data_IF_540772793005
#
_entry.id   IF_540772793005
#
_cell.length_a   1.000
_cell.length_b   1.000
_cell.length_c   1.000
_cell.angle_alpha   90.00
_cell.angle_beta   90.00
_cell.angle_gamma   90.00
#
_symmetry.space_group_name_H-M   'P 1'
#
loop_
_entity.id
_entity.type
_entity.pdbx_description
1 polymer ?
#
# COMPACT_ATOMS: atom_id res chain seq x y z
N UNK A 1 10.22 16.77 9.20
CA UNK A 1 10.22 15.44 8.41
C UNK A 1 10.30 14.29 9.26
N UNK A 2 10.44 12.96 9.56
CA UNK A 2 11.20 12.32 10.27
C UNK A 2 12.56 11.61 9.65
N UNK A 3 13.46 11.81 10.68
CA UNK A 3 15.05 11.53 10.21
C UNK A 3 15.21 10.40 10.43
N UNK A 4 14.95 9.75 11.65
CA UNK A 4 15.67 8.68 11.94
C UNK A 4 14.42 8.06 12.61
N UNK A 5 14.48 6.40 12.42
CA UNK A 5 13.26 5.40 12.99
C UNK A 5 14.33 3.94 13.82
N UNK A 6 13.96 4.06 14.54
CA UNK A 6 15.15 2.47 15.12
C UNK A 6 14.46 1.00 14.54
N UNK A 7 15.05 -0.26 14.72
CA UNK A 7 14.39 -1.33 14.91
C UNK A 7 12.95 -1.29 15.64
N UNK A 8 11.72 -2.45 15.46
CA UNK A 8 11.17 -2.78 16.00
C UNK A 8 11.79 -3.84 17.31
N UNK A 9 11.26 -3.69 18.24
CA UNK A 9 11.88 -4.06 19.60
C UNK A 9 10.23 -4.68 20.44
N UNK A 10 10.55 -5.94 21.02
CA UNK A 10 9.45 -7.04 21.51
C UNK A 10 9.54 -7.00 23.05
N UNK A 11 8.88 -6.98 23.67
CA UNK A 11 8.99 -6.87 25.18
C UNK A 11 8.00 -7.24 25.89
N UNK A 12 8.01 -8.09 27.33
CA UNK A 12 7.32 -8.48 28.13
C UNK A 12 6.27 -7.20 28.54
N UNK A 13 5.45 -7.16 28.84
CA UNK A 13 4.27 -6.79 28.94
C UNK A 13 4.99 -6.09 31.10
N UNK A 14 5.14 -4.66 31.03
CA UNK A 14 6.50 -4.07 32.17
C UNK A 14 5.67 -3.84 33.36
N UNK A 15 5.89 -4.34 34.48
CA UNK A 15 5.13 -4.22 35.39
C UNK A 15 3.61 -5.09 36.00
N UNK A 16 2.80 -5.69 34.66
CA UNK A 16 1.91 -6.29 35.03
C UNK A 16 2.23 -7.50 34.26
N UNK A 17 0.55 -8.75 34.19
CA UNK A 17 0.73 -9.81 33.30
C UNK A 17 -0.46 -9.86 32.03
N UNK A 18 0.81 -9.15 31.28
CA UNK A 18 -0.20 -9.16 29.60
C UNK A 18 0.36 -9.39 28.45
N UNK A 19 -0.19 -9.04 26.94
CA UNK A 19 0.43 -9.47 26.41
C UNK A 19 1.71 -8.43 25.72
N UNK A 20 2.85 -9.26 25.10
CA UNK A 20 4.15 -8.80 24.75
C UNK A 20 3.82 -7.21 23.78
N UNK A 21 4.68 -6.08 24.19
CA UNK A 21 4.68 -4.65 23.42
C UNK A 21 5.80 -4.55 22.10
N UNK A 22 5.81 -4.06 21.40
CA UNK A 22 6.40 -3.56 20.75
C UNK A 22 6.46 -2.48 20.79
N UNK A 23 8.01 -2.23 20.89
CA UNK A 23 8.87 -0.67 20.99
C UNK A 23 9.54 0.11 19.98
N UNK A 24 9.54 1.27 19.51
CA UNK A 24 10.30 1.81 18.87
C UNK A 24 10.52 3.34 19.10
N UNK A 25 11.91 3.51 18.68
CA UNK A 25 12.20 4.97 18.61
C UNK A 25 12.02 5.92 17.07
N UNK A 26 11.48 6.87 17.08
CA UNK A 26 11.86 8.10 16.09
C UNK A 26 12.06 9.49 16.14
N UNK A 27 13.12 9.78 15.85
CA UNK A 27 13.47 11.71 15.47
C UNK A 27 12.91 11.72 14.48
N UNK A 28 12.45 13.24 15.02
CA UNK A 28 12.10 14.04 13.58
C UNK A 28 11.92 15.29 13.99
N UNK A 29 12.02 16.13 12.58
CA UNK A 29 12.27 17.68 12.73
C UNK A 29 10.68 18.09 12.86
N UNK A 30 10.69 19.34 13.53
CA UNK A 30 9.64 20.22 13.50
C UNK A 30 9.68 21.74 13.77
N UNK A 31 8.80 22.67 13.25
CA UNK A 31 8.56 24.00 13.54
C UNK A 31 7.85 24.09 14.94
N UNK A 32 6.94 23.12 15.60
CA UNK A 32 6.04 23.34 16.38
C UNK A 32 7.10 23.00 17.60
N UNK A 33 6.41 23.94 19.07
CA UNK A 33 6.92 24.06 20.06
C UNK A 33 6.05 22.88 20.89
N UNK A 34 6.75 22.12 21.94
CA UNK A 34 6.81 21.05 22.75
C UNK A 34 5.51 21.15 23.01
N UNK A 35 4.71 22.04 23.33
CA UNK A 35 3.47 21.77 23.97
C UNK A 35 2.41 21.40 22.40
N UNK A 36 2.41 22.10 21.08
CA UNK A 36 2.22 21.70 19.92
C UNK A 36 2.21 20.35 19.79
N UNK A 37 3.17 19.64 19.97
CA UNK A 37 3.78 18.33 19.81
C UNK A 37 3.07 17.43 20.63
N UNK A 38 3.06 17.85 22.16
CA UNK A 38 2.02 16.69 22.95
C UNK A 38 0.83 16.84 22.79
N UNK A 39 0.16 17.88 21.81
CA UNK A 39 -1.30 18.27 21.84
C UNK A 39 -1.60 17.32 20.05
N UNK A 40 -0.61 17.46 19.16
CA UNK A 40 -0.68 16.59 17.96
C UNK A 40 -0.63 14.95 18.62
N UNK A 41 0.35 14.59 19.71
CA UNK A 41 0.65 13.23 20.19
C UNK A 41 -0.31 12.43 21.05
N UNK A 42 -1.30 13.40 21.53
CA UNK A 42 -2.32 13.23 22.12
C UNK A 42 -3.64 12.95 21.26
N UNK A 43 -3.96 13.74 20.34
CA UNK A 43 -4.66 13.43 18.91
C UNK A 43 -4.58 12.13 18.24
N UNK A 44 -2.77 11.65 17.73
CA UNK A 44 -3.09 10.46 17.27
C UNK A 44 -3.30 9.20 18.47
N UNK A 45 -2.97 9.08 19.46
CA UNK A 45 -3.25 8.01 20.41
C UNK A 45 -4.71 8.17 20.35
N UNK A 46 -5.50 8.97 20.50
CA UNK A 46 -7.46 9.53 20.31
C UNK A 46 -7.79 8.66 19.08
N UNK A 47 -7.27 8.95 17.89
CA UNK A 47 -7.74 8.62 16.62
C UNK A 47 -7.20 6.83 16.25
N UNK A 48 -6.36 6.27 17.17
CA UNK A 48 -5.55 4.94 17.04
C UNK A 48 -6.54 4.13 18.11
N UNK A 49 -7.66 4.60 18.65
CA UNK A 49 -8.52 4.13 19.26
C UNK A 49 -8.82 4.28 21.26
N UNK A 50 -7.88 5.11 21.53
CA UNK A 50 -7.74 5.84 22.88
C UNK A 50 -9.87 5.67 23.05
N UNK A 51 -10.38 4.47 23.42
CA UNK A 51 -11.83 4.60 24.13
C UNK A 51 -11.21 5.08 25.89
N UNK A 52 -11.62 6.61 25.79
CA UNK A 52 -11.90 7.12 27.72
C UNK A 52 -12.53 6.10 28.71
N UNK A 53 -12.29 5.40 29.37
CA UNK A 53 -13.05 4.41 30.26
C UNK A 53 -12.42 4.95 31.21
N UNK A 54 -13.83 4.78 32.45
CA UNK A 54 -13.46 5.26 33.89
C UNK A 54 -13.00 4.26 35.09
N UNK A 55 -11.77 3.99 34.23
CA UNK A 55 -10.71 2.80 35.48
C UNK A 55 -9.29 3.06 35.71
N UNK A 56 -9.03 3.30 36.78
CA UNK A 56 -7.79 2.76 37.26
C UNK A 56 -7.04 1.83 36.93
N UNK A 57 -5.87 1.63 36.05
CA UNK A 57 -5.10 0.83 36.17
C UNK A 57 -4.44 0.72 34.49
N UNK A 58 -3.27 0.27 34.43
CA UNK A 58 -2.57 -0.04 33.06
C UNK A 58 -3.71 -1.07 32.40
N UNK A 59 -3.92 -0.53 31.06
CA UNK A 59 -5.20 -1.18 30.08
C UNK A 59 -4.45 -1.37 28.66
N UNK A 60 -4.53 -2.44 28.24
CA UNK A 60 -4.19 -2.69 26.34
C UNK A 60 -4.34 -1.68 25.84
N UNK A 61 -3.17 -0.97 25.41
CA UNK A 61 -3.40 0.28 24.63
C UNK A 61 -3.20 0.01 23.10
N UNK A 62 -3.57 0.30 21.76
CA UNK A 62 -3.47 0.13 20.97
C UNK A 62 -1.89 0.89 20.50
N UNK A 63 -1.61 1.57 20.97
CA UNK A 63 -0.23 2.39 20.88
C UNK A 63 -0.78 3.66 22.37
N UNK A 64 1.01 3.97 22.29
CA UNK A 64 1.57 4.94 23.64
C UNK A 64 2.45 5.63 22.73
N UNK A 65 2.45 6.85 22.85
CA UNK A 65 3.41 7.96 22.36
C UNK A 65 4.43 8.98 23.23
N UNK A 66 5.38 8.71 23.56
CA UNK A 66 6.05 9.23 24.81
C UNK A 66 6.74 10.27 23.77
N UNK A 67 6.98 11.66 24.26
CA UNK A 67 7.94 12.72 24.18
C UNK A 67 8.82 12.43 25.00
N UNK A 68 10.43 11.79 24.54
CA UNK A 68 11.54 11.19 25.48
C UNK A 68 12.54 12.80 25.42
N UNK A 69 12.59 13.31 24.29
CA UNK A 69 13.61 14.68 24.34
C UNK A 69 13.10 15.76 23.13
N UNK A 70 13.06 17.43 23.73
CA UNK A 70 12.70 18.02 22.52
C UNK A 70 13.49 19.03 23.06
N UNK A 71 15.23 18.58 21.66
CA UNK A 71 16.45 19.07 21.81
C UNK A 71 16.96 19.14 22.97
N UNK A 72 17.86 19.99 23.53
CA UNK A 72 18.26 19.77 25.01
C UNK A 72 17.76 20.49 25.92
N UNK A 73 16.43 21.00 25.32
CA UNK A 73 15.71 21.77 26.66
C UNK A 73 15.32 20.56 27.71
N UNK A 74 14.64 21.46 28.92
CA UNK A 74 14.42 21.31 30.45
C UNK A 74 13.19 21.64 30.51
N UNK A 75 12.17 20.74 30.59
CA UNK A 75 10.53 21.15 30.30
C UNK A 75 10.09 20.96 31.78
N UNK A 76 9.60 21.26 32.32
CA UNK A 76 8.77 20.61 33.35
C UNK A 76 7.72 21.97 33.95
N UNK A 77 6.15 21.45 33.34
CA UNK A 77 5.21 21.66 33.75
C UNK A 77 3.97 20.85 33.92
N UNK A 78 2.71 21.04 34.60
CA UNK A 78 2.18 20.08 35.06
C UNK A 78 1.86 19.15 34.14
N UNK A 79 1.59 19.73 32.53
CA UNK A 79 0.93 18.92 31.23
C UNK A 79 2.34 17.96 30.94
N UNK A 80 3.31 18.52 30.71
CA UNK A 80 4.57 18.09 29.90
C UNK A 80 5.66 18.62 30.91
N UNK A 81 6.81 17.08 31.01
CA UNK A 81 8.08 16.79 31.61
C UNK A 81 8.69 16.02 30.15
N UNK A 82 9.90 17.13 29.75
CA UNK A 82 10.83 16.97 29.02
C UNK A 82 12.36 16.91 29.84
N UNK A 83 13.29 16.13 29.57
CA UNK A 83 13.33 15.29 28.81
C UNK A 83 12.43 13.78 29.80
N UNK A 84 11.67 12.75 29.28
CA UNK A 84 11.02 12.27 30.49
C UNK A 84 11.37 11.44 31.10
N UNK A 85 10.71 11.67 32.74
CA UNK A 85 11.33 11.34 33.57
C UNK A 85 11.80 10.21 33.83
N UNK A 86 10.85 8.76 33.52
CA UNK A 86 11.52 7.93 33.89
C UNK A 86 12.47 7.21 32.36
N UNK A 87 12.66 8.00 31.30
CA UNK A 87 12.69 7.09 30.36
C UNK A 87 14.40 6.52 30.61
N UNK A 88 16.02 6.97 31.20
CA UNK A 88 16.33 6.67 31.97
C UNK A 88 16.43 4.73 32.89
N UNK A 89 15.26 4.73 33.28
CA UNK A 89 14.87 3.47 33.77
C UNK A 89 14.32 2.39 32.64
N UNK A 90 14.16 2.25 31.84
CA UNK A 90 13.46 1.18 31.08
C UNK A 90 14.30 1.03 29.44
N UNK A 91 14.82 -0.36 29.76
CA UNK A 91 15.61 -0.60 28.96
C UNK A 91 14.70 -0.26 27.06
N UNK A 92 13.47 -0.62 27.38
CA UNK A 92 12.63 -0.91 26.45
C UNK A 92 12.56 0.23 25.43
N UNK A 93 13.04 1.54 26.85
CA UNK A 93 13.29 2.73 25.81
C UNK A 93 14.28 3.40 25.10
N UNK A 94 15.32 2.78 25.96
CA UNK A 94 16.70 3.21 26.01
C UNK A 94 17.62 2.69 24.63
N UNK A 95 17.41 1.13 24.77
CA UNK A 95 17.52 0.64 23.25
C UNK A 95 17.11 0.93 22.07
N UNK A 96 15.79 0.78 21.65
CA UNK A 96 15.45 1.55 20.17
C UNK A 96 16.35 3.32 20.25
N UNK A 97 15.69 3.81 21.13
CA UNK A 97 16.74 5.62 21.32
C UNK A 97 18.07 5.30 21.35
N UNK A 98 19.16 4.22 21.51
CA UNK A 98 20.48 4.13 21.32
C UNK A 98 20.93 3.66 20.16
N UNK A 99 19.83 2.88 18.79
CA UNK A 99 19.98 3.35 17.54
C UNK A 99 20.11 3.96 17.04
N UNK A 100 19.38 5.31 17.50
CA UNK A 100 19.16 6.27 16.27
C UNK A 100 19.52 7.66 17.00
N UNK A 101 20.42 7.70 18.59
CA UNK A 101 20.33 8.47 19.22
C UNK A 101 21.46 8.17 20.22
N UNK A 102 22.66 7.45 19.93
CA UNK A 102 23.98 6.82 20.69
C UNK A 102 24.80 7.29 21.63
N UNK A 103 25.38 9.01 21.13
CA UNK A 103 25.65 9.64 21.63
C UNK A 103 25.20 10.78 22.11
N UNK A 104 23.68 11.01 22.51
CA UNK A 104 22.93 12.50 22.86
C UNK A 104 22.46 12.62 24.25
N UNK A 105 23.30 13.34 24.79
CA UNK A 105 23.04 13.04 26.02
C UNK A 105 21.91 13.96 26.47
N UNK A 106 21.67 13.43 27.59
CA UNK A 106 20.50 13.70 28.59
C UNK A 106 20.83 14.95 29.50
N UNK A 107 20.09 16.09 29.49
CA UNK A 107 20.58 17.71 29.56
C UNK A 107 20.77 17.69 31.21
N UNK A 108 19.80 16.64 32.01
CA UNK A 108 19.75 16.74 33.33
C UNK A 108 20.93 15.61 33.63
N UNK A 109 20.94 14.61 33.49
CA UNK A 109 21.86 13.45 34.10
C UNK A 109 23.65 13.63 33.64
N UNK A 110 23.72 14.34 32.04
CA UNK A 110 24.97 14.52 31.86
C UNK A 110 25.39 12.91 31.10
N UNK A 111 24.66 12.21 30.76
CA UNK A 111 25.17 10.97 30.07
C UNK A 111 24.83 10.68 28.93
N UNK A 112 25.56 9.65 27.77
CA UNK A 112 24.80 9.33 26.98
C UNK A 112 23.98 8.11 26.71
N UNK A 113 22.95 8.31 25.59
CA UNK A 113 21.95 7.18 25.56
C UNK A 113 22.77 5.98 25.68
N UNK A 114 24.08 5.49 25.08
CA UNK A 114 24.48 4.52 25.56
C UNK A 114 24.98 4.18 27.08
N UNK A 115 25.59 5.13 27.61
CA UNK A 115 26.19 4.77 28.69
C UNK A 115 24.62 4.97 29.90
N UNK A 116 23.81 5.52 29.50
CA UNK A 116 22.21 5.60 29.82
C UNK A 116 21.92 3.64 29.89
N UNK A 117 21.82 3.44 28.79
CA UNK A 117 21.24 1.99 28.47
C UNK A 117 22.59 1.15 29.33
N UNK A 118 23.68 1.09 29.53
CA UNK A 118 24.44 -0.23 30.07
C UNK A 118 24.34 0.37 31.53
N UNK A 119 24.04 1.50 32.09
CA UNK A 119 23.70 1.38 33.47
C UNK A 119 22.21 0.87 34.01
N UNK A 120 21.30 1.23 32.96
CA UNK A 120 19.95 0.66 33.24
C UNK A 120 19.64 -0.52 34.04
N UNK A 121 18.90 -0.46 35.32
CA UNK A 121 18.81 -1.94 36.31
C UNK A 121 17.67 -2.51 35.61
N UNK A 122 17.34 -1.84 34.76
CA UNK A 122 15.92 -3.04 34.00
C UNK A 122 16.77 -4.21 32.97
N UNK A 123 15.87 -5.44 33.23
CA UNK A 123 16.71 -6.52 32.41
C UNK A 123 15.71 -7.16 31.97
N UNK A 124 14.76 -6.71 31.15
CA UNK A 124 13.75 -6.62 30.45
C UNK A 124 14.03 -7.59 29.26
N UNK A 125 14.05 -8.56 28.87
CA UNK A 125 14.78 -9.20 27.42
C UNK A 125 13.99 -8.58 26.15
N UNK A 126 15.04 -7.74 25.74
CA UNK A 126 14.14 -7.12 24.38
C UNK A 126 14.51 -8.11 23.08
N UNK A 127 13.70 -8.40 22.18
CA UNK A 127 13.69 -9.41 20.91
C UNK A 127 13.71 -8.69 19.35
N UNK A 128 14.27 -7.81 18.88
CA UNK A 128 14.43 -7.41 17.36
C UNK A 128 13.70 -8.11 16.39
N UNK A 129 12.16 -7.63 16.38
CA UNK A 129 11.35 -7.97 15.20
C UNK A 129 11.60 -7.72 13.91
N UNK A 130 11.01 -8.62 13.13
CA UNK A 130 11.13 -8.32 11.62
C UNK A 130 10.36 -7.28 10.94
N UNK A 131 9.20 -6.38 11.86
CA UNK A 131 8.85 -5.22 11.52
C UNK A 131 9.84 -3.95 11.37
N UNK A 132 9.28 -3.72 10.22
CA UNK A 132 9.74 -2.11 9.77
C UNK A 132 8.88 -1.34 9.90
N UNK A 133 9.23 0.38 10.43
CA UNK A 133 8.46 1.53 9.96
C UNK A 133 9.28 2.34 9.02
N UNK A 134 8.19 2.89 8.24
CA UNK A 134 8.36 3.28 7.22
C UNK A 134 8.13 5.25 7.70
N UNK A 135 9.16 5.64 7.72
CA UNK A 135 8.82 7.43 7.50
C UNK A 135 7.84 8.16 6.52
N UNK A 136 7.35 7.10 5.68
CA UNK A 136 6.58 8.25 4.18
C UNK A 136 5.28 6.70 3.90
N UNK A 137 4.42 7.27 2.98
CA UNK A 137 3.68 5.69 2.50
C UNK A 137 4.25 5.53 1.25
N UNK A 138 5.07 6.71 0.88
CA UNK A 138 6.00 6.79 -0.47
C UNK A 138 6.82 5.49 -0.35
N UNK A 139 7.46 5.48 0.49
CA UNK A 139 8.81 4.83 0.98
C UNK A 139 8.35 3.41 1.35
N UNK A 140 6.93 3.23 1.94
CA UNK A 140 6.54 1.70 1.88
C UNK A 140 5.90 1.54 0.31
N UNK A 141 5.18 2.12 -0.17
CA UNK A 141 4.83 2.22 -1.59
C UNK A 141 6.41 1.27 -2.65
N UNK A 142 7.56 2.06 -2.13
CA UNK A 142 8.53 2.00 -2.88
C UNK A 142 9.41 0.16 -2.87
N UNK A 143 8.46 -0.21 -1.31
CA UNK A 143 8.95 -1.94 -1.68
C UNK A 143 8.11 -2.38 -2.59
N UNK A 144 7.43 -2.07 -3.21
CA UNK A 144 6.35 -2.78 -4.09
C UNK A 144 7.27 -2.35 -5.01
N UNK A 145 7.48 -3.45 -5.95
CA UNK A 145 8.42 -2.97 -7.27
C UNK A 145 7.21 -2.65 -8.59
N UNK A 146 6.08 -3.22 -8.36
CA UNK A 146 4.97 -3.21 -9.50
C UNK A 146 3.74 -3.71 -8.73
N UNK A 147 3.04 -2.67 -9.01
CA UNK A 147 1.24 -2.92 -8.54
C UNK A 147 0.76 -2.63 -9.65
N UNK A 148 0.20 -3.81 -9.87
CA UNK A 148 -1.18 -4.07 -10.86
C UNK A 148 -2.61 -3.91 -10.18
N UNK A 149 -3.10 -3.00 -11.45
CA UNK A 149 -4.56 -2.44 -10.87
C UNK A 149 -5.62 -2.85 -12.10
N UNK A 150 -6.21 -3.83 -12.01
CA UNK A 150 -6.97 -4.90 -12.68
C UNK A 150 -9.00 -4.38 -11.99
N UNK A 151 -9.67 -4.95 -12.86
CA UNK A 151 -11.08 -4.77 -13.26
C UNK A 151 -11.83 -4.51 -14.40
N UNK A 152 -12.85 -4.47 -14.51
CA UNK A 152 -13.92 -4.26 -15.25
C UNK A 152 -13.60 -3.19 -16.07
N UNK A 153 -14.69 -3.30 -17.46
CA UNK A 153 -14.43 -1.95 -18.50
C UNK A 153 -15.16 -0.99 -17.89
N UNK A 154 -14.48 0.49 -17.69
CA UNK A 154 -15.57 1.60 -16.79
C UNK A 154 -15.14 1.31 -14.98
N UNK A 155 -14.41 0.76 -14.71
CA UNK A 155 -14.19 -0.01 -13.09
C UNK A 155 -13.44 1.39 -12.72
N UNK A 156 -12.43 2.20 -13.04
CA UNK A 156 -12.03 3.63 -12.59
C UNK A 156 -10.25 3.23 -12.41
N UNK A 157 -9.89 1.84 -13.06
CA UNK A 157 -8.39 1.10 -12.68
C UNK A 157 -7.49 2.81 -13.39
N UNK A 158 -7.75 2.92 -14.74
CA UNK A 158 -6.49 3.84 -15.21
C UNK A 158 -6.90 5.70 -14.11
N UNK A 159 -7.63 6.22 -13.67
CA UNK A 159 -7.65 6.96 -12.80
C UNK A 159 -7.22 6.79 -11.43
N UNK A 160 -7.30 5.59 -10.76
CA UNK A 160 -6.45 5.23 -9.70
C UNK A 160 -5.19 4.91 -9.62
N UNK A 161 -4.76 4.37 -11.58
CA UNK A 161 -3.26 4.48 -11.35
C UNK A 161 -2.86 5.37 -11.59
N UNK A 162 -3.15 5.99 -11.94
CA UNK A 162 -2.55 8.08 -12.44
C UNK A 162 -2.62 8.43 -11.36
N UNK A 163 -4.01 8.88 -10.24
CA UNK A 163 -3.81 8.83 -8.56
C UNK A 163 -2.26 8.53 -7.88
N UNK A 164 -2.30 7.51 -8.11
CA UNK A 164 -0.80 6.32 -6.96
C UNK A 164 0.12 7.30 -7.53
N UNK A 165 -0.11 7.08 -9.04
CA UNK A 165 1.15 7.67 -9.47
C UNK A 165 2.05 8.93 -9.56
N UNK A 166 0.77 10.25 -9.33
CA UNK A 166 0.79 11.35 -8.94
C UNK A 166 1.21 11.85 -7.33
N UNK A 167 0.37 10.77 -6.70
CA UNK A 167 0.92 11.24 -5.17
C UNK A 167 1.71 10.63 -4.46
N UNK A 168 2.63 9.33 -5.20
CA UNK A 168 3.71 8.62 -4.81
C UNK A 168 4.88 8.56 -5.72
N UNK A 169 4.91 9.31 -6.48
CA UNK A 169 6.29 9.61 -7.45
C UNK A 169 6.55 8.18 -8.04
N UNK A 170 5.38 7.12 -8.69
CA UNK A 170 5.17 6.14 -8.96
C UNK A 170 5.75 6.44 -10.48
N UNK A 171 6.06 5.54 -11.45
CA UNK A 171 6.21 5.30 -12.85
C UNK A 171 4.91 4.50 -13.42
N UNK A 172 4.10 5.06 -14.19
CA UNK A 172 2.90 4.73 -14.66
C UNK A 172 3.06 4.27 -15.81
N UNK A 173 2.21 2.53 -16.26
CA UNK A 173 2.29 2.13 -17.41
C UNK A 173 0.43 2.17 -17.38
N UNK A 174 0.37 2.37 -18.72
CA UNK A 174 -0.96 2.21 -18.78
C UNK A 174 -1.51 1.53 -20.76
N UNK A 175 -2.90 0.98 -20.60
CA UNK A 175 -3.00 -0.18 -21.74
C UNK A 175 -3.21 1.20 -23.02
N UNK A 176 -2.37 0.50 -23.82
CA UNK A 176 -2.31 1.30 -25.28
C UNK A 176 -3.37 0.52 -25.89
N UNK A 177 -5.00 1.22 -25.71
CA UNK A 177 -6.16 0.42 -26.47
C UNK A 177 -6.49 1.61 -27.70
N UNK A 178 -6.05 2.65 -27.40
CA UNK A 178 -7.06 3.60 -28.35
C UNK A 178 -6.81 3.89 -29.30
N UNK A 179 -5.35 3.28 -30.52
CA UNK A 179 -5.18 2.95 -31.61
C UNK A 179 -5.09 1.93 -32.40
N UNK A 180 -5.73 0.70 -31.38
CA UNK A 180 -6.33 -0.37 -31.97
C UNK A 180 -6.96 -0.66 -33.32
N UNK A 181 -6.41 -0.91 -33.99
CA UNK A 181 -7.30 -0.53 -35.70
C UNK A 181 -8.50 -1.91 -35.47
N UNK A 182 -9.01 -2.94 -35.07
CA UNK A 182 -9.39 -4.04 -34.68
C UNK A 182 -10.62 -4.01 -33.67
N UNK A 183 -10.25 -3.13 -32.35
CA UNK A 183 -11.50 -2.59 -31.12
C UNK A 183 -12.50 -2.22 -31.81
N UNK A 184 -12.36 -0.79 -32.77
CA UNK A 184 -13.97 -0.55 -33.22
C UNK A 184 -14.83 -2.22 -33.67
N UNK A 185 -13.73 -3.03 -34.68
CA UNK A 185 -14.22 -4.00 -35.39
C UNK A 185 -15.20 -4.92 -34.85
N UNK A 186 -14.23 -5.62 -33.55
CA UNK A 186 -14.96 -6.59 -32.36
C UNK A 186 -15.99 -6.08 -32.04
N UNK A 187 -16.42 -5.11 -31.88
CA UNK A 187 -17.58 -4.52 -31.27
C UNK A 187 -18.64 -4.93 -31.98
N UNK A 188 -18.47 -4.23 -33.56
CA UNK A 188 -19.74 -4.60 -34.35
C UNK A 188 -19.30 -6.13 -34.36
N UNK A 189 -18.86 -6.80 -34.96
CA UNK A 189 -18.57 -8.43 -35.15
C UNK A 189 -17.21 -8.84 -34.00
N UNK A 190 -17.67 -9.62 -33.23
CA UNK A 190 -17.08 -10.37 -32.10
C UNK A 190 -15.97 -11.83 -32.69
N UNK A 191 -16.96 -12.42 -33.36
CA UNK A 191 -16.77 -13.84 -34.10
C UNK A 191 -15.64 -13.99 -34.80
N UNK A 192 -15.49 -12.74 -35.94
CA UNK A 192 -14.69 -12.50 -36.80
C UNK A 192 -12.94 -11.86 -36.38
N UNK A 193 -13.66 -10.89 -35.42
CA UNK A 193 -12.00 -9.89 -34.92
C UNK A 193 -11.49 -10.33 -33.46
N UNK A 194 -12.50 -11.04 -32.72
CA UNK A 194 -11.27 -11.06 -31.68
C UNK A 194 -10.36 -11.96 -31.09
N UNK A 195 -10.02 -13.16 -32.17
CA UNK A 195 -8.61 -13.39 -32.31
C UNK A 195 -7.67 -12.55 -32.82
N UNK A 196 -7.85 -11.51 -33.72
CA UNK A 196 -6.70 -10.70 -34.25
C UNK A 196 -6.43 -9.39 -33.28
N UNK A 197 -7.78 -9.16 -32.18
CA UNK A 197 -7.99 -7.79 -31.31
C UNK A 197 -7.13 -8.71 -30.09
N UNK A 198 -7.18 -9.97 -29.69
CA UNK A 198 -6.82 -10.53 -28.43
C UNK A 198 -5.10 -11.03 -28.77
N UNK A 199 -4.60 -11.08 -29.77
CA UNK A 199 -3.60 -11.01 -30.31
C UNK A 199 -2.56 -9.86 -30.10
N UNK A 200 -3.30 -8.95 -30.79
CA UNK A 200 -2.58 -7.54 -31.25
C UNK A 200 -2.59 -7.11 -29.40
N UNK A 201 -3.38 -7.11 -28.59
CA UNK A 201 -2.94 -7.02 -27.07
C UNK A 201 -1.98 -7.01 -26.51
N UNK A 202 -1.89 -8.93 -26.98
CA UNK A 202 -1.15 -9.47 -26.13
C UNK A 202 0.41 -9.04 -26.54
N UNK A 203 0.82 -8.79 -27.99
CA UNK A 203 1.79 -7.70 -28.40
C UNK A 203 2.50 -7.23 -27.60
N UNK A 204 1.75 -6.00 -28.26
CA UNK A 204 1.22 -4.84 -27.25
C UNK A 204 1.64 -4.59 -26.08
N UNK A 205 0.98 -5.03 -24.92
CA UNK A 205 0.90 -5.33 -23.57
C UNK A 205 2.71 -6.37 -23.55
N UNK A 206 3.17 -7.26 -24.17
CA UNK A 206 4.38 -7.43 -23.82
C UNK A 206 5.44 -7.14 -24.02
N UNK A 207 5.57 -6.28 -25.26
CA UNK A 207 6.20 -5.04 -25.83
C UNK A 207 6.43 -3.62 -25.00
N UNK A 208 5.19 -3.22 -23.99
CA UNK A 208 5.48 -2.13 -23.07
C UNK A 208 6.02 -3.09 -21.85
N UNK A 209 5.86 -4.13 -21.39
CA UNK A 209 6.67 -4.59 -20.34
C UNK A 209 7.82 -4.74 -20.37
N UNK A 210 8.42 -5.39 -21.92
CA UNK A 210 9.30 -5.46 -22.34
C UNK A 210 10.46 -3.91 -21.86
N UNK A 211 9.78 -3.08 -22.58
CA UNK A 211 10.34 -1.60 -22.90
C UNK A 211 10.47 -1.04 -20.98
N UNK A 212 9.00 -1.12 -20.26
CA UNK A 212 9.25 -0.74 -19.28
C UNK A 212 9.66 -1.37 -17.56
N UNK A 213 10.38 -2.40 -18.04
CA UNK A 213 10.55 -2.99 -16.82
C UNK A 213 12.47 -3.41 -17.31
N UNK A 214 12.74 -2.88 -18.66
CA UNK A 214 14.00 -3.11 -18.80
C UNK A 214 14.78 -1.64 -18.34
N UNK A 215 14.14 -0.40 -18.90
CA UNK A 215 14.49 0.90 -18.55
C UNK A 215 14.26 0.64 -17.06
N UNK A 216 15.33 0.88 -16.19
CA UNK A 216 15.35 0.86 -14.34
C UNK A 216 15.49 2.99 -14.71
N UNK A 217 14.65 3.38 -14.62
CA UNK A 217 14.15 4.55 -14.26
C UNK A 217 14.79 5.08 -12.89
N UNK A 218 16.05 5.26 -13.10
CA UNK A 218 16.61 5.71 -11.88
C UNK A 218 16.12 6.91 -10.64
N UNK A 219 15.37 7.41 -10.83
CA UNK A 219 14.01 8.28 -10.27
C UNK A 219 12.71 8.06 -9.87
N UNK A 220 12.39 6.71 -10.04
CA UNK A 220 11.30 6.06 -9.48
C UNK A 220 11.38 5.35 -8.69
N UNK A 221 10.57 5.12 -8.10
CA UNK A 221 10.82 4.45 -6.31
C UNK A 221 9.85 3.20 -6.84
N UNK A 222 8.69 3.20 -7.73
CA UNK A 222 8.25 2.07 -8.00
C UNK A 222 7.11 1.71 -9.53
N UNK A 223 6.74 1.17 -9.79
CA UNK A 223 5.98 0.86 -11.17
C UNK A 223 4.14 0.89 -10.71
N UNK A 224 3.36 1.63 -11.19
CA UNK A 224 2.10 1.07 -11.06
C UNK A 224 1.18 1.37 -12.37
N UNK A 225 0.86 -0.23 -13.17
CA UNK A 225 -0.18 -0.28 -14.06
C UNK A 225 -1.37 -0.74 -13.71
N UNK A 226 -2.29 0.32 -14.98
CA UNK A 226 -3.74 0.07 -15.09
C UNK A 226 -4.12 -1.31 -15.64
N UNK A 227 -3.18 -2.41 -15.55
CA UNK A 227 -3.62 -3.55 -16.44
C UNK A 227 -2.41 -4.30 -15.78
N UNK A 228 -2.44 -5.87 -15.74
CA UNK A 228 -1.79 -6.78 -15.34
C UNK A 228 -1.93 -7.79 -17.27
N UNK A 229 -0.61 -8.21 -17.30
CA UNK A 229 -0.75 -8.64 -18.77
C UNK A 229 -1.53 -9.95 -18.57
N UNK A 230 -1.90 -10.54 -17.95
CA UNK A 230 -3.00 -11.44 -17.44
C UNK A 230 -4.32 -11.68 -18.42
N UNK A 231 -4.68 -10.27 -18.06
CA UNK A 231 -5.95 -9.67 -18.35
C UNK A 231 -6.06 -10.58 -19.74
N UNK A 232 -4.94 -10.58 -20.76
CA UNK A 232 -5.09 -11.05 -22.21
C UNK A 232 -5.67 -12.36 -21.99
N UNK A 233 -5.43 -13.62 -21.27
CA UNK A 233 -6.03 -14.79 -20.66
C UNK A 233 -7.25 -14.62 -20.50
N UNK A 234 -7.64 -13.58 -19.53
CA UNK A 234 -9.58 -13.56 -19.13
C UNK A 234 -10.22 -13.97 -20.42
N UNK A 235 -9.81 -12.30 -21.29
CA UNK A 235 -10.39 -11.29 -22.20
C UNK A 235 -10.23 -12.93 -23.40
N UNK A 236 -9.32 -13.26 -23.78
CA UNK A 236 -9.77 -14.65 -24.49
C UNK A 236 -10.35 -15.86 -24.47
N UNK A 237 -10.22 -15.98 -23.25
CA UNK A 237 -10.96 -17.25 -22.80
C UNK A 237 -12.67 -17.02 -23.04
N UNK A 238 -13.09 -15.89 -22.84
CA UNK A 238 -14.33 -15.29 -22.76
C UNK A 238 -14.37 -15.21 -24.39
N UNK A 239 -13.63 -14.40 -25.51
CA UNK A 239 -14.15 -14.32 -26.84
C UNK A 239 -13.51 -15.00 -27.89
N UNK A 240 -12.64 -16.04 -27.44
CA UNK A 240 -12.42 -17.11 -28.32
C UNK A 240 -13.07 -18.27 -28.16
N UNK A 241 -13.01 -18.86 -29.88
CA UNK A 241 -13.41 -20.10 -30.53
C UNK A 241 -12.28 -21.31 -29.38
N UNK A 242 -13.01 -21.97 -28.88
CA UNK A 242 -12.22 -23.55 -28.17
C UNK A 242 -10.62 -23.48 -28.84
N UNK A 243 -10.50 -23.66 -30.35
CA UNK A 243 -9.54 -23.83 -31.01
C UNK A 243 -8.50 -22.83 -31.04
N UNK A 244 -9.01 -21.82 -30.99
CA UNK A 244 -8.24 -20.26 -30.62
C UNK A 244 -7.84 -20.48 -29.73
N UNK A 245 -8.43 -20.40 -29.03
CA UNK A 245 -7.81 -20.00 -27.37
C UNK A 245 -6.75 -20.85 -27.03
N UNK A 246 -6.65 -22.49 -27.15
CA UNK A 246 -5.82 -23.19 -27.39
C UNK A 246 -4.67 -22.72 -27.78
N UNK A 247 -4.48 -22.19 -28.80
CA UNK A 247 -3.61 -21.17 -30.20
C UNK A 247 -3.08 -20.21 -28.90
N UNK A 248 -3.95 -19.37 -28.63
CA UNK A 248 -3.77 -18.01 -28.09
C UNK A 248 -2.93 -18.30 -26.34
N UNK A 249 -3.58 -19.58 -25.58
CA UNK A 249 -3.14 -19.45 -24.47
C UNK A 249 -1.53 -19.96 -25.09
N UNK A 250 -1.38 -20.41 -25.99
CA UNK A 250 0.23 -21.39 -25.89
C UNK A 250 0.87 -20.26 -26.40
N UNK A 251 0.70 -19.17 -26.97
CA UNK A 251 1.29 -17.96 -27.04
C UNK A 251 1.62 -17.10 -25.74
N UNK A 252 0.64 -17.21 -24.89
CA UNK A 252 0.47 -16.45 -23.96
C UNK A 252 1.14 -17.17 -23.00
N UNK A 253 1.41 -18.18 -22.88
CA UNK A 253 2.31 -18.74 -21.66
C UNK A 253 3.94 -18.77 -22.58
N UNK A 254 4.06 -18.54 -23.32
CA UNK A 254 5.77 -18.29 -24.13
C UNK A 254 5.88 -16.63 -23.37
N UNK A 255 5.42 -16.14 -23.33
CA UNK A 255 5.18 -14.53 -23.24
C UNK A 255 5.47 -14.33 -21.86
N UNK A 256 4.53 -14.76 -21.57
CA UNK A 256 4.18 -14.46 -19.70
C UNK A 256 5.37 -15.02 -18.93
N UNK A 257 6.08 -16.45 -19.23
CA UNK A 257 7.38 -16.57 -18.52
C UNK A 257 8.14 -15.37 -18.26
N UNK A 258 8.61 -14.82 -19.22
CA UNK A 258 9.48 -13.31 -19.35
C UNK A 258 8.78 -12.28 -18.62
N UNK A 259 7.68 -12.11 -18.35
CA UNK A 259 7.37 -10.83 -17.91
C UNK A 259 7.58 -10.94 -16.75
N UNK A 260 7.66 -9.67 -15.72
CA UNK A 260 7.89 -9.52 -14.51
C UNK A 260 6.59 -9.38 -13.53
N UNK A 261 6.21 -10.24 -12.87
CA UNK A 261 4.92 -10.16 -11.68
C UNK A 261 4.55 -9.09 -10.82
N UNK A 262 3.51 -8.69 -10.64
CA UNK A 262 3.20 -7.74 -9.72
C UNK A 262 3.48 -8.21 -8.56
N UNK A 263 3.95 -7.08 -7.40
CA UNK A 263 4.02 -7.69 -5.97
C UNK A 263 3.02 -7.33 -5.42
N UNK A 264 1.86 -6.97 -6.16
CA UNK A 264 0.40 -6.84 -5.30
C UNK A 264 -0.77 -6.94 -6.88
N UNK A 265 -2.19 -7.77 -6.59
CA UNK A 265 -2.43 -7.57 -7.56
C UNK A 265 -4.31 -6.87 -7.53
N UNK A 266 -4.34 -5.62 -7.84
CA UNK A 266 -5.74 -5.04 -7.21
C UNK A 266 -6.63 -5.27 -8.21
N UNK A 267 -7.51 -5.90 -7.91
CA UNK A 267 -9.06 -6.34 -8.51
C UNK A 267 -10.14 -5.11 -7.77
N UNK A 268 -10.25 -4.18 -8.54
CA UNK A 268 -11.58 -3.11 -8.60
C UNK A 268 -12.35 -3.88 -8.73
N UNK A 269 -13.39 -4.20 -8.13
CA UNK A 269 -15.13 -4.36 -7.61
C UNK A 269 -15.95 -3.86 -8.18
N UNK A 270 -16.93 -3.69 -8.81
CA UNK A 270 -17.94 -2.90 -9.17
C UNK A 270 -18.96 -3.09 -10.00
N UNK A 271 -20.63 -2.81 -9.19
CA UNK A 271 -21.40 -3.33 -9.75
C UNK A 271 -21.45 -2.82 -10.90
N UNK A 272 -22.20 -3.88 -12.05
CA UNK A 272 -22.36 -3.79 -13.51
C UNK A 272 -22.95 -2.61 -13.86
N UNK A 273 -24.27 -2.31 -13.11
CA UNK A 273 -24.93 -0.57 -13.02
C UNK A 273 -24.01 0.31 -13.20
N UNK A 274 -23.18 0.48 -12.17
CA UNK A 274 -21.99 1.67 -12.17
C UNK A 274 -20.84 1.55 -13.27
N UNK A 275 -20.88 0.29 -13.33
CA UNK A 275 -19.78 -0.20 -14.81
C UNK A 275 -20.12 0.79 -16.24
N UNK A 276 -21.37 0.43 -16.37
CA UNK A 276 -22.29 0.58 -17.81
C UNK A 276 -22.70 2.78 -17.54
N UNK A 277 -22.96 3.10 -16.25
CA UNK A 277 -23.10 4.22 -16.17
C UNK A 277 -21.14 5.09 -16.58
N UNK A 278 -20.37 4.54 -15.89
CA UNK A 278 -18.82 4.89 -16.62
C UNK A 278 -18.54 4.77 -17.87
N UNK A 279 -19.18 3.81 -18.61
CA UNK A 279 -18.74 3.51 -20.47
C UNK A 279 -19.53 4.57 -20.57
N UNK A 280 -20.80 4.76 -20.50
CA UNK A 280 -21.67 6.12 -20.95
C UNK A 280 -20.77 7.41 -20.44
N UNK A 281 -20.98 7.62 -19.48
CA UNK A 281 -20.07 8.86 -18.98
C UNK A 281 -18.78 9.05 -19.78
N UNK A 282 -18.22 8.15 -19.74
CA UNK A 282 -16.78 7.89 -20.97
C UNK A 282 -16.74 8.55 -22.19
N UNK A 283 -17.83 7.95 -22.61
CA UNK A 283 -18.68 8.57 -23.88
C UNK A 283 -17.53 8.13 -25.43
N UNK A 284 -16.94 6.68 -25.36
CA UNK A 284 -16.67 6.16 -26.58
C UNK A 284 -17.30 5.26 -27.11
N UNK A 285 -17.03 5.85 -28.49
CA UNK A 285 -18.12 6.08 -29.43
C UNK A 285 -18.41 4.07 -29.29
N UNK A 286 -17.44 3.11 -29.68
CA UNK A 286 -17.41 1.57 -29.72
C UNK A 286 -17.33 0.91 -28.67
N UNK A 287 -18.08 1.74 -27.61
CA UNK A 287 -18.21 1.09 -26.33
C UNK A 287 -19.95 1.28 -25.53
N UNK A 288 -20.24 2.04 -26.80
CA UNK A 288 -21.77 2.58 -26.09
C UNK A 288 -22.58 0.99 -26.02
N UNK A 289 -22.67 -0.17 -26.74
CA UNK A 289 -22.74 -1.14 -27.35
C UNK A 289 -22.78 -2.58 -26.53
N UNK A 290 -21.94 -1.92 -25.82
CA UNK A 290 -21.95 -3.13 -24.21
C UNK A 290 -22.58 -3.21 -23.77
N UNK A 291 -23.00 -4.56 -23.90
CA UNK A 291 -24.38 -5.18 -23.12
C UNK A 291 -24.01 -5.59 -21.34
N UNK A 292 -24.58 -6.04 -20.67
CA UNK A 292 -24.52 -6.32 -19.13
C UNK A 292 -24.07 -7.81 -18.92
N UNK A 293 -24.69 -8.83 -19.86
CA UNK A 293 -23.86 -10.40 -19.59
C UNK A 293 -22.50 -10.04 -20.32
N UNK A 294 -22.11 -9.12 -21.40
CA UNK A 294 -20.49 -9.31 -21.17
C UNK A 294 -19.86 -8.40 -20.38
N UNK A 295 -20.27 -7.71 -19.54
CA UNK A 295 -19.43 -7.26 -18.40
C UNK A 295 -19.45 -8.24 -17.18
N UNK A 296 -20.74 -8.99 -16.82
CA UNK A 296 -20.75 -10.25 -16.01
C UNK A 296 -20.08 -11.36 -16.48
N UNK A 297 -19.80 -11.85 -17.59
CA UNK A 297 -18.87 -12.82 -18.05
C UNK A 297 -17.62 -12.39 -17.80
N UNK A 298 -17.06 -11.21 -17.64
CA UNK A 298 -16.13 -10.73 -17.59
C UNK A 298 -15.33 -10.58 -16.09
N UNK A 299 -16.49 -10.10 -15.20
CA UNK A 299 -16.41 -10.37 -13.81
C UNK A 299 -16.06 -11.57 -13.53
N UNK A 300 -16.90 -12.48 -13.55
CA UNK A 300 -16.51 -14.21 -13.66
C UNK A 300 -15.12 -14.46 -13.82
N UNK A 301 -14.79 -14.29 -15.16
CA UNK A 301 -13.53 -14.70 -15.67
C UNK A 301 -12.47 -13.70 -14.94
N UNK A 302 -12.36 -12.81 -13.87
CA UNK A 302 -11.77 -12.37 -13.28
C UNK A 302 -11.75 -12.62 -12.06
N UNK A 303 -12.65 -13.24 -11.39
CA UNK A 303 -13.18 -14.22 -10.01
C UNK A 303 -12.38 -15.79 -10.44
N UNK A 304 -12.68 -16.30 -11.11
CA UNK A 304 -12.28 -17.76 -11.55
C UNK A 304 -10.63 -17.63 -11.81
N UNK A 305 -10.07 -16.19 -12.53
CA UNK A 305 -8.77 -16.35 -12.65
C UNK A 305 -8.19 -16.19 -10.68
N UNK A 306 -8.43 -15.41 -9.94
CA UNK A 306 -7.74 -14.88 -8.77
C UNK A 306 -8.22 -16.18 -8.02
N UNK A 307 -9.22 -17.36 -7.98
CA UNK A 307 -9.17 -18.35 -7.42
C UNK A 307 -7.91 -19.52 -8.31
N UNK A 308 -7.64 -19.26 -9.16
CA UNK A 308 -6.45 -20.08 -9.62
C UNK A 308 -5.35 -19.67 -9.41
N UNK A 309 -5.14 -18.59 -8.34
CA UNK A 309 -3.48 -18.45 -8.18
C UNK A 309 -3.50 -17.83 -6.62
N UNK A 310 -3.84 -18.90 -5.51
CA UNK A 310 -4.19 -18.79 -4.14
C UNK A 310 -2.64 -17.70 -3.49
N UNK A 311 -1.66 -18.54 -4.55
CA UNK A 311 -0.30 -17.57 -3.42
C UNK A 311 0.27 -16.38 -4.20
N UNK A 312 -0.79 -15.73 -5.12
CA UNK A 312 -0.18 -14.27 -5.89
C UNK A 312 -1.03 -13.32 -4.36
N UNK A 313 -0.27 -12.48 -3.73
CA UNK A 313 -0.57 -11.27 -2.99
C UNK A 313 -1.61 -10.38 -3.91
N UNK A 314 -3.10 -10.73 -3.51
CA UNK A 314 -3.98 -9.91 -4.58
C UNK A 314 -5.18 -9.26 -3.66
N UNK A 315 -5.45 -8.64 -4.08
CA UNK A 315 -6.87 -7.67 -3.21
C UNK A 315 -7.81 -6.77 -4.01
N UNK A 316 -9.24 -8.26 -3.62
CA UNK A 316 -10.33 -7.42 -4.08
C UNK A 316 -10.72 -6.27 -3.51
N UNK A 317 -10.84 -5.01 -3.55
CA UNK A 317 -11.64 -3.89 -3.85
C UNK A 317 -12.68 -3.33 -3.88
N UNK A 318 -13.82 -3.74 -3.28
CA UNK A 318 -15.43 -2.79 -3.39
C UNK A 318 -15.35 -1.51 -3.35
N UNK A 319 -15.27 -1.16 -4.89
CA UNK A 319 -15.68 0.60 -4.72
C UNK A 319 -17.19 0.81 -5.18
N UNK A 320 -17.86 -0.37 -5.00
CA UNK A 320 -19.68 -0.12 -5.56
C UNK A 320 -20.36 1.42 -4.87
N UNK A 321 -19.40 1.71 -3.61
CA UNK A 321 -20.44 2.61 -2.61
C UNK A 321 -19.18 3.94 -2.78
N UNK A 322 -18.63 3.74 -3.68
CA UNK A 322 -17.12 4.82 -3.31
C UNK A 322 -16.95 6.16 -4.34
N UNK A 323 -16.54 7.45 -4.09
CA UNK A 323 -15.92 8.08 -5.37
C UNK A 323 -14.66 8.27 -5.34
N UNK A 324 -14.06 7.36 -5.12
CA UNK A 324 -12.17 7.98 -5.04
C UNK A 324 -11.46 9.21 -6.14
N UNK A 325 -12.61 9.32 -7.06
CA UNK A 325 -12.14 10.26 -7.90
C UNK A 325 -12.18 11.78 -7.41
N UNK A 326 -13.70 12.33 -6.64
CA UNK A 326 -14.00 13.08 -6.03
C UNK A 326 -13.95 13.85 -4.85
N UNK A 327 -13.93 12.37 -3.90
CA UNK A 327 -13.86 12.26 -2.67
C UNK A 327 -12.26 11.71 -2.60
N UNK A 328 -11.43 12.90 -1.76
CA UNK A 328 -9.99 12.24 -0.96
C UNK A 328 -10.11 11.57 0.00
N UNK A 329 -10.98 11.01 0.70
CA UNK A 329 -11.28 10.01 2.03
C UNK A 329 -11.48 8.91 1.05
N UNK A 330 -12.47 8.60 0.02
CA UNK A 330 -12.57 7.10 -0.15
C UNK A 330 -10.64 7.21 -1.29
N UNK A 331 -10.78 7.94 -1.82
CA UNK A 331 -9.27 7.06 -2.26
C UNK A 331 -8.23 7.08 -0.87
N UNK A 332 -8.23 7.49 -0.01
CA UNK A 332 -6.96 7.28 1.07
C UNK A 332 -7.32 5.93 1.46
N UNK A 333 -8.81 5.56 1.95
CA UNK A 333 -9.68 4.27 2.20
C UNK A 333 -8.49 3.31 0.84
N UNK A 334 -8.94 3.40 -0.23
CA UNK A 334 -8.14 2.61 -0.84
C UNK A 334 -6.77 2.46 -0.78
N UNK A 335 -6.09 3.44 -0.60
CA UNK A 335 -4.48 3.53 -0.22
C UNK A 335 -4.01 2.51 0.63
N UNK A 336 -5.05 2.67 1.98
CA UNK A 336 -4.38 2.28 3.44
C UNK A 336 -4.94 0.65 3.01
N UNK A 337 -6.28 0.36 2.48
CA UNK A 337 -5.99 -1.71 2.16
C UNK A 337 -4.99 -1.97 1.23
N UNK A 338 -4.51 -1.43 0.02
CA UNK A 338 -3.27 -1.49 -0.28
C UNK A 338 -1.94 -1.68 0.30
N UNK A 339 -1.97 -0.89 1.26
CA UNK A 339 -0.65 -0.78 1.92
C UNK A 339 -0.87 -1.82 3.09
N UNK A 340 -1.97 -2.21 3.77
CA UNK A 340 -2.52 -3.22 4.66
C UNK A 340 -2.01 -4.43 4.18
N UNK A 341 -2.58 -4.71 2.44
CA UNK A 341 -2.58 -6.12 2.26
C UNK A 341 -1.03 -6.25 1.50
N UNK A 342 -0.22 -5.56 1.30
CA UNK A 342 1.24 -5.27 0.94
C UNK A 342 2.02 -5.54 2.49
N UNK A 343 1.67 -5.29 3.67
CA UNK A 343 2.82 -5.74 4.68
C UNK A 343 2.03 -6.60 5.22
N UNK A 344 1.02 -7.71 4.99
CA UNK A 344 1.09 -9.21 5.13
C UNK A 344 1.82 -10.41 4.43
N UNK A 345 2.16 -11.18 5.11
CA UNK A 345 3.08 -12.21 4.32
C UNK A 345 2.86 -13.05 3.60
#
# INVERSE_FOLDING_TARGET
PILEISGVYKSPSWGFDGEDFLNACLSLETDKTPSEVLEILLKVEQEMGRQRSEGQGYQSRNIDIDLLFYKSEIIQTDELTVPHPQMHLRRFVLKPLADIAPQFYHPVLGKDTRNLLQECKDKTSLEQTPHKLFPSRELLFSQLHLVAIEGNIGAGKTTLARKIADEHNAKLVLERFADNPFLPKFYNDQSRYAFPLEMSFLADRYQQFTDDTTQLDLFKNFMVSDYDIYKSLIFAQITLQKEEFKLYRKMFNFMYKEVKKPDIYIFLYQSTERLLENIKKRGRSYEQGIDKEYLEKINRGYFDFLKGFPHRKSLIIDIADLDFVENTTDFELIIDKILEQSLTD
#
